data_IF_541726359317
#
_entry.id   IF_541726359317
#
_cell.length_a   1.000
_cell.length_b   1.000
_cell.length_c   1.000
_cell.angle_alpha   90.00
_cell.angle_beta   90.00
_cell.angle_gamma   90.00
#
_symmetry.space_group_name_H-M   'P 1'
#
loop_
_entity.id
_entity.type
_entity.pdbx_description
1 polymer ?
#
# COMPACT_ATOMS: atom_id res chain seq x y z
N UNK A 1 3.06 -67.45 27.48
CA UNK A 1 2.35 -66.06 26.24
C UNK A 1 3.11 -64.81 27.13
N UNK A 2 3.59 -64.20 26.49
CA UNK A 2 4.49 -62.96 27.05
C UNK A 2 3.56 -61.93 26.30
N UNK A 3 2.89 -61.40 26.93
CA UNK A 3 2.00 -59.67 27.20
C UNK A 3 3.10 -58.59 27.03
N UNK A 4 3.35 -57.51 26.16
CA UNK A 4 3.95 -56.68 25.68
C UNK A 4 3.20 -55.11 26.81
N UNK A 5 4.86 -54.63 27.26
CA UNK A 5 4.18 -53.18 27.75
C UNK A 5 4.19 -52.25 26.77
N UNK A 6 2.80 -51.33 27.05
CA UNK A 6 3.03 -50.39 26.04
C UNK A 6 3.85 -48.96 27.00
N UNK A 7 4.84 -48.38 26.28
CA UNK A 7 4.99 -47.25 26.78
C UNK A 7 4.68 -46.24 25.90
N UNK A 8 3.74 -45.28 26.78
CA UNK A 8 3.25 -44.35 26.13
C UNK A 8 4.80 -43.06 26.21
N UNK A 9 4.93 -42.73 25.08
CA UNK A 9 5.92 -41.61 25.10
C UNK A 9 5.41 -40.04 24.38
N UNK A 10 5.42 -39.08 25.80
CA UNK A 10 4.71 -38.26 25.71
C UNK A 10 5.50 -37.21 25.16
N UNK A 11 5.56 -36.73 23.78
CA UNK A 11 5.83 -35.72 23.47
C UNK A 11 5.91 -34.48 23.70
N UNK A 12 6.64 -34.21 24.08
CA UNK A 12 6.50 -31.98 24.73
C UNK A 12 7.33 -31.68 23.97
N UNK A 13 6.25 -30.95 23.15
CA UNK A 13 6.36 -29.60 22.11
C UNK A 13 7.40 -28.42 22.78
N UNK A 14 8.21 -28.22 22.53
CA UNK A 14 9.32 -26.63 23.16
C UNK A 14 8.57 -25.94 21.91
N UNK A 15 7.79 -25.01 22.14
CA UNK A 15 7.44 -23.83 21.39
C UNK A 15 8.91 -22.26 21.93
N UNK A 16 9.56 -22.62 20.84
CA UNK A 16 10.63 -21.75 20.55
C UNK A 16 10.41 -20.14 20.17
N UNK A 17 10.24 -19.42 21.31
CA UNK A 17 10.16 -17.71 21.35
C UNK A 17 10.91 -17.42 19.70
N UNK A 18 9.73 -16.87 18.98
CA UNK A 18 10.16 -16.49 17.69
C UNK A 18 10.84 -15.19 17.57
N UNK A 19 11.79 -15.03 17.09
CA UNK A 19 12.81 -13.80 16.91
C UNK A 19 11.79 -12.80 16.27
N UNK A 20 11.45 -11.57 17.23
CA UNK A 20 10.87 -10.69 16.61
C UNK A 20 12.19 -9.78 15.63
N UNK A 21 11.25 -9.88 14.63
CA UNK A 21 11.89 -9.40 13.42
C UNK A 21 11.36 -7.85 13.24
N UNK A 22 12.67 -7.03 13.23
CA UNK A 22 12.84 -5.55 13.06
C UNK A 22 11.38 -5.19 13.10
N UNK A 23 10.90 -4.53 14.09
CA UNK A 23 9.86 -3.64 13.99
C UNK A 23 10.14 -2.59 13.01
N UNK A 24 9.65 -2.25 11.44
CA UNK A 24 9.25 -1.37 10.40
C UNK A 24 8.35 -0.51 11.38
N UNK A 25 8.00 0.86 11.18
CA UNK A 25 7.50 1.10 11.85
C UNK A 25 5.89 0.96 11.37
N UNK A 26 5.03 -0.57 11.06
CA UNK A 26 3.93 -1.02 10.50
C UNK A 26 3.36 -0.34 9.15
N UNK A 27 4.39 0.82 8.93
CA UNK A 27 3.05 1.27 7.41
C UNK A 27 4.06 1.26 6.47
N UNK A 28 3.46 1.51 5.14
CA UNK A 28 4.00 0.66 4.21
C UNK A 28 4.00 2.04 3.46
N UNK A 29 5.36 1.68 2.87
CA UNK A 29 5.82 2.63 1.94
C UNK A 29 5.18 3.00 0.56
N UNK A 30 4.90 4.50 0.26
CA UNK A 30 3.80 5.29 -0.98
C UNK A 30 4.38 6.18 -1.52
N UNK A 31 4.97 5.92 -2.88
CA UNK A 31 5.35 7.03 -3.06
C UNK A 31 4.10 7.68 -4.15
N UNK A 32 4.44 9.19 -4.85
CA UNK A 32 3.77 9.83 -5.76
C UNK A 32 4.24 10.74 -6.56
N UNK A 33 3.38 10.76 -8.41
CA UNK A 33 4.43 11.06 -9.03
C UNK A 33 3.15 12.05 -9.69
N UNK A 34 3.28 12.94 -9.98
CA UNK A 34 1.69 13.76 -11.01
C UNK A 34 2.65 14.09 -11.77
N UNK A 35 1.67 14.15 -12.87
CA UNK A 35 2.05 14.65 -14.50
C UNK A 35 1.09 15.60 -14.54
N UNK A 36 1.07 17.16 -14.78
CA UNK A 36 -0.31 17.83 -15.28
C UNK A 36 0.23 19.16 -14.99
N UNK A 37 -0.38 20.15 -15.97
CA UNK A 37 -0.53 22.22 -15.88
C UNK A 37 -1.08 22.51 -15.35
N UNK A 38 -2.45 21.77 -15.21
CA UNK A 38 -3.60 22.54 -14.73
C UNK A 38 -3.20 22.95 -12.55
N UNK A 39 -4.30 24.38 -12.25
CA UNK A 39 -4.20 24.45 -11.29
C UNK A 39 -4.65 23.65 -10.16
N UNK A 40 -5.73 22.91 -10.70
CA UNK A 40 -6.74 22.26 -10.19
C UNK A 40 -6.13 20.68 -9.42
N UNK A 41 -5.53 20.16 -10.82
CA UNK A 41 -4.67 18.67 -10.74
C UNK A 41 -3.43 18.87 -9.87
N UNK A 42 -2.99 20.15 -10.22
CA UNK A 42 -1.93 20.59 -9.04
C UNK A 42 -1.97 20.54 -7.45
N UNK A 43 -3.49 20.41 -7.62
CA UNK A 43 -3.87 21.63 -5.91
C UNK A 43 -4.64 20.31 -5.60
N UNK A 44 -4.79 19.04 -6.36
CA UNK A 44 -5.73 17.66 -5.75
C UNK A 44 -4.06 16.81 -5.60
N UNK A 45 -3.35 16.95 -6.20
CA UNK A 45 -2.09 16.11 -5.98
C UNK A 45 -1.14 16.38 -4.74
N UNK A 46 -0.87 17.62 -4.46
CA UNK A 46 -0.60 18.77 -3.38
C UNK A 46 -1.46 17.91 -1.86
N UNK A 47 -2.69 18.45 -2.24
CA UNK A 47 -3.93 18.07 -0.95
C UNK A 47 -3.71 16.17 -0.63
N UNK A 48 -3.24 15.23 -2.04
CA UNK A 48 -3.38 13.83 -1.94
C UNK A 48 -1.82 13.44 -0.84
N UNK A 49 -1.16 14.34 -1.40
CA UNK A 49 0.61 13.67 -0.83
C UNK A 49 0.32 14.16 0.41
N UNK A 50 -0.84 15.77 1.06
CA UNK A 50 -0.70 16.32 2.52
C UNK A 50 -1.35 15.34 3.45
N UNK A 51 -2.28 14.36 2.46
CA UNK A 51 -3.24 13.30 3.49
C UNK A 51 -2.40 11.91 3.58
N UNK A 52 -1.61 11.65 2.80
CA UNK A 52 -0.78 10.43 2.20
C UNK A 52 0.29 10.51 3.59
N UNK A 53 0.72 11.71 3.80
CA UNK A 53 1.99 12.43 4.51
C UNK A 53 1.17 11.93 6.30
N UNK A 54 0.17 12.21 6.58
CA UNK A 54 -0.52 12.84 7.74
C UNK A 54 -1.23 11.16 8.04
N UNK A 55 -1.20 10.01 7.16
CA UNK A 55 -1.85 8.60 6.87
C UNK A 55 -0.74 8.17 8.17
N UNK A 56 -1.75 7.18 9.22
CA UNK A 56 -1.28 6.59 10.44
C UNK A 56 -0.76 5.04 9.71
N UNK A 57 -1.38 4.96 8.44
CA UNK A 57 -1.15 3.42 7.57
C UNK A 57 0.23 3.63 6.44
N UNK A 58 0.12 4.35 5.95
CA UNK A 58 0.95 4.87 4.90
C UNK A 58 1.95 5.73 5.29
N UNK A 59 2.88 5.36 4.77
CA UNK A 59 4.09 6.96 4.78
C UNK A 59 4.74 6.74 3.25
N UNK A 60 4.25 8.78 3.00
CA UNK A 60 4.92 9.15 1.82
C UNK A 60 6.37 8.91 2.20
N UNK A 61 7.24 8.67 1.26
CA UNK A 61 8.67 8.59 0.51
C UNK A 61 8.47 9.15 -0.61
N UNK A 62 9.76 9.52 -0.94
CA UNK A 62 10.47 9.88 -2.11
C UNK A 62 10.71 8.82 -3.33
N UNK A 63 11.60 8.36 -2.50
CA UNK A 63 12.14 6.71 -3.26
C UNK A 63 12.15 5.58 -2.14
N UNK A 64 11.65 4.31 -2.72
CA UNK A 64 11.84 3.05 -1.61
C UNK A 64 11.85 1.64 -3.14
N UNK A 65 12.74 0.57 -2.40
CA UNK A 65 12.83 -0.47 -3.27
C UNK A 65 11.19 -1.01 -3.20
N UNK A 66 10.51 -0.90 -1.56
CA UNK A 66 9.41 -2.00 -1.26
C UNK A 66 8.14 -1.15 -1.16
N UNK A 67 7.46 -0.20 -2.28
CA UNK A 67 6.47 0.59 -2.46
C UNK A 67 4.59 -0.12 -3.05
N UNK A 68 4.11 1.14 -2.89
CA UNK A 68 2.60 1.42 -3.64
C UNK A 68 3.30 2.22 -4.12
N UNK A 69 3.61 2.70 -5.76
CA UNK A 69 3.34 3.95 -6.23
C UNK A 69 2.15 4.17 -6.78
N UNK A 70 1.82 5.32 -6.55
CA UNK A 70 0.53 6.46 -7.67
C UNK A 70 1.32 6.88 -8.66
N UNK A 71 0.97 7.19 -9.55
CA UNK A 71 1.38 7.65 -10.84
C UNK A 71 -0.39 8.64 -11.16
N UNK A 72 -0.30 10.10 -10.87
CA UNK A 72 -1.33 10.59 -11.32
C UNK A 72 -1.16 11.85 -12.24
N UNK A 73 -1.85 11.53 -13.71
CA UNK A 73 -1.77 12.11 -14.91
C UNK A 73 -3.06 13.42 -14.47
N UNK A 74 -2.96 14.53 -15.17
CA UNK A 74 -4.45 15.78 -14.83
C UNK A 74 -4.03 16.49 -16.04
N UNK A 75 -5.19 17.24 -16.36
CA UNK A 75 -5.97 17.30 -17.78
C UNK A 75 -6.89 19.04 -17.12
N UNK A 76 -6.82 19.73 -17.55
CA UNK A 76 -7.79 20.60 -17.52
C UNK A 76 -9.30 20.59 -18.32
N UNK A 77 -10.58 20.59 -18.05
CA UNK A 77 -11.69 20.36 -18.99
C UNK A 77 -12.77 20.92 -18.69
N UNK A 78 -13.00 22.23 -18.72
CA UNK A 78 -14.09 23.31 -18.57
C UNK A 78 -14.57 23.40 -16.98
N UNK A 79 -13.16 23.75 -16.83
CA UNK A 79 -13.66 24.04 -15.19
C UNK A 79 -13.31 23.10 -14.06
N UNK A 80 -13.29 21.64 -14.73
CA UNK A 80 -12.64 20.59 -13.96
C UNK A 80 -11.04 20.24 -14.25
N UNK A 81 -10.66 19.41 -13.12
CA UNK A 81 -9.38 18.59 -13.49
C UNK A 81 -10.25 17.02 -13.60
N UNK A 82 -10.06 16.48 -14.89
CA UNK A 82 -9.70 14.72 -15.48
C UNK A 82 -8.35 14.61 -15.26
N UNK A 83 -8.36 13.40 -14.29
CA UNK A 83 -7.36 12.51 -13.63
C UNK A 83 -7.37 11.08 -14.19
N UNK A 84 -6.01 10.93 -14.51
CA UNK A 84 -5.90 9.51 -14.83
C UNK A 84 -4.84 8.98 -13.50
N UNK A 85 -5.59 8.31 -12.44
CA UNK A 85 -4.68 7.60 -11.16
C UNK A 85 -4.50 6.15 -11.32
N UNK A 86 -3.00 5.75 -11.78
CA UNK A 86 -2.51 4.64 -11.95
C UNK A 86 -1.71 4.00 -10.93
N UNK A 87 -1.64 2.86 -10.18
CA UNK A 87 -1.52 2.39 -8.43
C UNK A 87 -0.36 0.50 -9.05
N UNK A 88 0.76 1.17 -8.74
CA UNK A 88 1.79 0.07 -8.72
C UNK A 88 2.49 -0.48 -7.66
N UNK A 89 3.33 -1.60 -7.63
CA UNK A 89 3.95 -2.05 -6.79
C UNK A 89 4.85 -2.31 -6.94
N UNK A 90 5.93 -2.34 -6.03
CA UNK A 90 7.68 -2.91 -6.51
C UNK A 90 8.17 -3.46 -5.14
N UNK A 91 9.31 -4.19 -5.20
CA UNK A 91 9.85 -4.78 -4.25
C UNK A 91 9.65 -6.07 -3.97
N UNK A 92 8.20 -6.80 -4.27
CA UNK A 92 7.87 -8.60 -4.44
C UNK A 92 7.93 -9.05 -5.48
N UNK A 93 9.24 -9.25 -5.61
CA UNK A 93 10.53 -9.87 -6.50
C UNK A 93 10.60 -9.34 -7.85
N UNK A 94 9.09 -8.50 -8.48
CA UNK A 94 9.59 -7.98 -9.45
C UNK A 94 8.48 -6.08 -9.39
N UNK A 95 8.53 -5.17 -10.27
CA UNK A 95 7.49 -3.97 -10.04
C UNK A 95 6.49 -4.69 -10.96
N UNK A 96 5.13 -4.21 -10.58
CA UNK A 96 3.82 -5.09 -11.35
C UNK A 96 2.83 -3.71 -11.16
N UNK A 97 1.85 -3.82 -12.06
CA UNK A 97 0.44 -2.91 -12.41
C UNK A 97 -0.12 -3.37 -10.91
N UNK A 98 -0.83 -2.49 -9.93
CA UNK A 98 -1.79 -3.24 -9.70
C UNK A 98 -3.46 -2.68 -9.98
N UNK A 99 -4.20 -1.19 -10.61
CA UNK A 99 -4.73 -0.91 -11.17
C UNK A 99 -4.74 0.67 -11.78
N UNK A 100 -6.11 0.92 -12.47
CA UNK A 100 -5.87 2.58 -12.91
C UNK A 100 -7.33 3.21 -12.92
N UNK A 101 -7.57 4.30 -12.14
CA UNK A 101 -8.97 4.81 -12.73
C UNK A 101 -9.01 6.10 -13.37
N UNK A 102 -9.67 6.30 -13.58
CA UNK A 102 -10.15 7.88 -14.39
C UNK A 102 -11.20 8.43 -13.67
N UNK A 103 -11.17 9.43 -13.21
CA UNK A 103 -12.60 10.47 -12.55
C UNK A 103 -12.09 12.04 -13.16
N UNK A 104 -12.88 12.92 -12.39
CA UNK A 104 -12.88 14.11 -12.93
C UNK A 104 -12.84 14.80 -11.36
N UNK A 105 -12.83 15.78 -11.15
CA UNK A 105 -12.51 16.46 -9.83
C UNK A 105 -12.46 18.17 -10.00
N UNK A 106 -14.24 18.52 -9.71
CA UNK A 106 -14.10 20.26 -9.62
C UNK A 106 -13.48 20.53 -8.36
N UNK A 107 -13.38 22.40 -8.48
CA UNK A 107 -12.63 23.16 -7.21
C UNK A 107 -13.50 22.74 -5.82
N UNK A 108 -14.51 22.42 -5.89
CA UNK A 108 -15.18 22.26 -5.01
C UNK A 108 -15.22 21.19 -4.22
N UNK A 109 -15.15 19.72 -5.31
CA UNK A 109 -14.98 18.88 -5.00
C UNK A 109 -13.73 17.99 -4.60
N UNK A 110 -12.37 19.10 -4.85
CA UNK A 110 -11.25 18.21 -4.64
C UNK A 110 -11.21 17.60 -3.22
N UNK A 111 -11.62 17.85 -1.80
CA UNK A 111 -11.50 16.83 -0.69
C UNK A 111 -11.87 15.96 -0.76
N UNK A 112 -13.10 15.79 -1.41
CA UNK A 112 -13.99 14.21 -1.96
C UNK A 112 -13.10 13.38 -2.83
N UNK A 113 -12.26 14.20 -3.77
CA UNK A 113 -11.35 13.68 -4.59
C UNK A 113 -10.41 13.13 -3.91
N UNK A 114 -9.68 13.51 -2.98
CA UNK A 114 -8.42 12.99 -2.27
C UNK A 114 -8.63 11.77 -1.33
N UNK A 115 -9.73 12.11 -0.77
CA UNK A 115 -10.55 10.80 0.01
C UNK A 115 -10.87 9.64 -0.75
N UNK A 116 -11.35 9.99 -1.85
CA UNK A 116 -11.61 8.27 -2.61
C UNK A 116 -10.18 7.77 -3.03
N UNK A 117 -9.02 8.53 -3.69
CA UNK A 117 -7.54 8.64 -4.27
C UNK A 117 -6.86 8.12 -2.63
N UNK A 118 -6.93 8.26 -1.77
CA UNK A 118 -6.40 8.05 -0.47
C UNK A 118 -6.96 6.59 -0.21
N UNK A 119 -8.03 5.86 -0.05
CA UNK A 119 -9.15 5.20 0.16
C UNK A 119 -8.62 3.93 -0.39
N UNK A 120 -8.49 4.12 -2.30
CA UNK A 120 -8.08 3.24 -3.08
C UNK A 120 -6.24 3.13 -2.54
N UNK A 121 -5.37 3.89 -1.91
CA UNK A 121 -4.06 3.98 -1.71
C UNK A 121 -4.05 2.62 -0.23
N UNK A 122 -4.82 3.21 0.17
CA UNK A 122 -5.34 2.75 1.64
C UNK A 122 -5.15 0.87 1.40
N UNK A 123 -6.43 0.44 0.40
CA UNK A 123 -6.52 -0.92 0.02
C UNK A 123 -5.40 -1.32 -0.78
N UNK A 124 -4.79 -1.21 -1.31
CA UNK A 124 -3.33 -1.36 -1.96
C UNK A 124 -2.66 -1.60 -0.91
N UNK A 125 -2.40 -0.66 -0.19
CA UNK A 125 -1.23 -1.01 1.11
C UNK A 125 -1.85 -2.38 1.53
N UNK A 126 -3.16 -2.31 1.96
CA UNK A 126 -3.75 -3.81 2.81
C UNK A 126 -3.24 -5.04 2.00
N UNK A 127 -3.19 -4.74 0.69
CA UNK A 127 -3.61 -6.39 -0.24
C UNK A 127 -1.77 -6.50 -0.20
N UNK A 128 -0.52 -5.09 0.04
CA UNK A 128 0.92 -5.71 -0.30
C UNK A 128 1.28 -6.47 1.22
N UNK A 129 0.90 -5.61 1.83
CA UNK A 129 1.08 -6.23 3.96
C UNK A 129 0.30 -6.96 3.50
N UNK A 130 -0.19 -7.72 3.03
CA UNK A 130 -1.00 -9.39 3.06
C UNK A 130 -0.06 -10.39 2.33
N UNK A 131 0.20 -9.94 1.19
CA UNK A 131 1.02 -10.34 0.32
C UNK A 131 2.97 -11.07 0.74
N UNK A 132 3.06 -10.01 1.68
CA UNK A 132 4.58 -10.09 2.41
C UNK A 132 4.40 -11.05 3.60
N UNK A 133 3.06 -11.33 4.13
CA UNK A 133 2.93 -11.53 5.41
C UNK A 133 3.06 -13.32 4.84
N UNK A 134 2.53 -13.65 3.51
CA UNK A 134 2.29 -14.73 2.52
C UNK A 134 3.95 -15.14 2.67
N UNK A 135 4.88 -14.41 2.06
CA UNK A 135 5.95 -14.66 1.86
C UNK A 135 6.90 -14.46 2.68
N UNK A 136 6.57 -14.33 3.57
CA UNK A 136 7.93 -13.71 4.59
C UNK A 136 7.48 -14.92 5.41
N UNK A 137 6.23 -15.87 6.02
CA UNK A 137 6.57 -17.46 6.43
C UNK A 137 7.11 -18.59 5.76
N UNK A 138 7.44 -18.39 4.89
CA UNK A 138 7.95 -19.20 3.72
C UNK A 138 9.21 -19.35 3.69
N UNK A 139 9.93 -18.99 4.88
CA UNK A 139 11.92 -19.16 5.12
C UNK A 139 12.00 -19.48 6.70
#
# INVERSE_FOLDING_TARGET
>A
MRFVQCLAATLVLLVAPWPATAAGDGRVDVTISHTGTDGLGKRLAASLATELGASRRLKLVKESHERIGLYLATMHHEGTTIYSATWTFGGIADDGYLTSKVGACDADAIRACVRRLLAETDKHAGVLAAVKATQGGAR
#
